data_IF_997207157879
#
_entry.id   IF_997207157879
#
_cell.length_a   1.000
_cell.length_b   1.000
_cell.length_c   1.000
_cell.angle_alpha   90.00
_cell.angle_beta   90.00
_cell.angle_gamma   90.00
#
_symmetry.space_group_name_H-M   'P 1'
#
loop_
_entity.id
_entity.type
_entity.pdbx_description
1 polymer ?
#
# COMPACT_ATOMS: atom_id res chain seq x y z
N UNK A 1 9.17 12.48 18.27
CA UNK A 1 8.27 11.94 18.94
C UNK A 1 8.44 11.98 20.56
N UNK A 2 7.14 13.11 20.68
CA UNK A 2 6.92 14.00 21.93
C UNK A 2 6.65 12.53 22.87
N UNK A 3 6.97 12.13 23.64
CA UNK A 3 6.57 11.11 25.04
C UNK A 3 5.71 12.05 25.27
N UNK A 4 4.21 11.16 25.19
CA UNK A 4 3.10 12.16 25.92
C UNK A 4 3.58 13.00 27.78
N UNK A 5 3.55 14.01 27.57
CA UNK A 5 3.92 14.72 29.12
C UNK A 5 3.07 13.82 30.01
N UNK A 6 3.65 12.88 31.11
CA UNK A 6 2.32 12.76 32.58
C UNK A 6 1.46 13.68 32.70
N UNK A 7 0.41 13.26 32.21
CA UNK A 7 -0.82 13.80 32.80
C UNK A 7 -1.18 13.77 34.60
N UNK A 8 -1.72 14.47 34.69
CA UNK A 8 -1.67 14.20 36.37
C UNK A 8 -2.71 13.23 36.89
N UNK A 9 -3.40 12.67 36.00
CA UNK A 9 -3.90 11.61 36.05
C UNK A 9 -3.55 10.28 36.32
N UNK A 10 -2.11 9.73 36.15
CA UNK A 10 -1.15 8.90 36.75
C UNK A 10 -0.87 8.66 37.79
N UNK A 11 -1.46 7.43 38.31
CA UNK A 11 -1.39 7.27 39.70
C UNK A 11 0.17 6.39 39.69
N UNK A 12 1.47 6.81 40.23
CA UNK A 12 2.34 6.28 40.18
C UNK A 12 1.93 5.12 41.46
N UNK A 13 2.59 3.50 40.98
CA UNK A 13 2.65 2.51 41.84
C UNK A 13 4.01 2.11 42.13
N UNK A 14 4.61 1.74 43.23
CA UNK A 14 5.55 1.06 43.59
C UNK A 14 6.15 -0.05 42.79
N UNK A 15 6.82 0.08 42.68
CA UNK A 15 7.65 -1.69 41.77
C UNK A 15 7.90 -2.51 42.99
N UNK A 16 7.35 -3.54 43.49
CA UNK A 16 6.67 -4.44 44.41
C UNK A 16 6.24 -5.90 43.75
N UNK A 17 6.46 -6.63 44.53
CA UNK A 17 5.95 -8.28 43.96
C UNK A 17 4.71 -8.34 43.83
N UNK A 18 3.57 -7.45 44.32
CA UNK A 18 2.41 -8.00 44.30
C UNK A 18 1.83 -6.75 43.17
N UNK A 19 2.06 -5.59 42.56
CA UNK A 19 2.57 -5.26 41.64
C UNK A 19 2.76 -5.72 40.43
N UNK A 20 3.80 -6.28 40.32
CA UNK A 20 4.59 -6.86 39.54
C UNK A 20 3.38 -8.15 38.93
N UNK A 21 2.53 -8.74 39.72
CA UNK A 21 2.01 -10.06 39.70
C UNK A 21 0.30 -9.56 38.89
N UNK A 22 -0.25 -8.61 39.72
CA UNK A 22 -1.08 -7.94 39.06
C UNK A 22 -1.25 -7.51 37.83
N UNK A 23 0.49 -6.70 36.84
CA UNK A 23 0.45 -6.27 35.91
C UNK A 23 1.00 -7.40 35.23
N UNK A 24 1.25 -8.27 35.23
CA UNK A 24 1.10 -9.88 34.63
C UNK A 24 -0.06 -10.59 34.16
N UNK A 25 -0.91 -10.40 35.64
CA UNK A 25 -2.08 -10.69 35.56
C UNK A 25 -3.31 -9.67 34.51
N UNK A 26 -2.98 -8.21 34.32
CA UNK A 26 -3.59 -7.78 33.65
C UNK A 26 -3.07 -7.63 32.17
N UNK A 27 -1.71 -7.82 31.77
CA UNK A 27 -1.47 -8.41 30.25
C UNK A 27 -1.92 -9.36 30.30
N UNK A 28 -2.21 -10.54 30.98
CA UNK A 28 -2.47 -11.85 30.47
C UNK A 28 -4.21 -11.84 30.19
N UNK A 29 -4.96 -10.84 30.72
CA UNK A 29 -6.31 -10.73 30.12
C UNK A 29 -6.15 -10.16 29.34
N UNK A 30 -5.77 -9.07 28.52
CA UNK A 30 -5.49 -8.06 27.95
C UNK A 30 -5.04 -8.85 26.63
N UNK A 31 -3.96 -9.70 26.58
CA UNK A 31 -3.73 -10.89 25.82
C UNK A 31 -4.79 -11.79 25.32
N UNK A 32 -6.00 -11.77 26.18
CA UNK A 32 -7.60 -12.39 25.21
C UNK A 32 -8.07 -12.00 24.77
N UNK A 33 -7.45 -10.41 24.08
CA UNK A 33 -8.37 -9.55 23.63
C UNK A 33 -7.90 -10.24 22.17
N UNK A 34 -8.88 -10.70 21.54
CA UNK A 34 -8.70 -11.00 20.23
C UNK A 34 -9.12 -9.90 18.84
N UNK A 35 -8.04 -8.89 18.69
CA UNK A 35 -8.16 -7.92 18.05
C UNK A 35 -8.63 -8.34 16.62
N UNK A 36 -9.78 -7.96 16.07
CA UNK A 36 -10.08 -8.19 14.81
C UNK A 36 -9.49 -7.62 13.58
N UNK A 37 -8.54 -6.88 14.21
CA UNK A 37 -7.84 -5.61 13.02
C UNK A 37 -8.60 -5.15 11.93
N UNK A 38 -9.90 -5.04 12.45
CA UNK A 38 -11.02 -4.20 11.59
C UNK A 38 -10.95 -2.96 12.30
N UNK A 39 -10.80 -1.99 11.62
CA UNK A 39 -10.54 -0.48 12.16
C UNK A 39 -11.98 0.28 11.26
N UNK A 40 -11.96 0.12 10.45
CA UNK A 40 -13.37 1.09 9.57
C UNK A 40 -13.74 -0.15 8.16
N UNK A 41 -15.36 -0.56 8.29
CA UNK A 41 -15.89 -1.13 7.08
C UNK A 41 -16.27 -0.15 5.83
N UNK A 42 -15.74 -0.15 4.92
CA UNK A 42 -16.05 0.50 3.85
C UNK A 42 -17.70 0.87 3.67
N UNK A 43 -17.60 2.04 2.62
CA UNK A 43 -19.02 2.35 2.13
C UNK A 43 -18.74 2.82 1.15
N UNK A 44 -19.49 3.24 0.26
CA UNK A 44 -19.25 3.76 -1.18
C UNK A 44 -19.29 5.41 -0.83
N UNK A 45 -20.19 6.00 0.43
CA UNK A 45 -20.27 7.29 0.85
C UNK A 45 -18.57 7.63 1.69
N UNK A 46 -17.93 6.42 2.43
CA UNK A 46 -17.07 6.59 3.18
C UNK A 46 -15.75 6.80 2.44
N UNK A 47 -15.55 5.82 1.43
CA UNK A 47 -14.63 6.22 0.34
C UNK A 47 -15.00 7.82 -0.78
N UNK A 48 -15.94 7.93 -1.07
CA UNK A 48 -15.94 9.65 -1.52
C UNK A 48 -15.66 10.53 -0.86
N UNK A 49 -15.74 10.81 0.18
CA UNK A 49 -15.04 11.47 1.09
C UNK A 49 -13.49 11.49 1.11
N UNK A 50 -13.76 10.46 1.89
CA UNK A 50 -11.69 10.69 1.23
C UNK A 50 -11.60 10.88 0.30
N UNK A 51 -11.94 10.28 -1.00
CA UNK A 51 -11.36 10.77 -1.99
C UNK A 51 -11.68 12.41 -2.22
N UNK A 52 -12.60 12.77 -2.47
CA UNK A 52 -12.99 14.35 -2.12
C UNK A 52 -11.80 15.03 -1.28
N UNK A 53 -11.39 14.19 -0.09
CA UNK A 53 -10.71 15.38 0.58
C UNK A 53 -9.16 15.09 -0.19
N UNK A 54 -8.66 13.47 -0.77
CA UNK A 54 -7.18 13.75 -1.33
C UNK A 54 -7.68 14.23 -2.90
N UNK A 55 -8.44 14.37 -3.16
CA UNK A 55 -8.39 15.22 -4.78
C UNK A 55 -8.30 16.67 -4.94
N UNK A 56 -8.25 17.28 -3.40
CA UNK A 56 -7.59 18.53 -2.94
C UNK A 56 -5.90 18.55 -3.16
N UNK A 57 -5.25 17.80 -2.87
CA UNK A 57 -3.41 17.35 -3.05
C UNK A 57 -3.57 17.17 -4.78
N UNK A 58 -2.87 18.04 -5.72
CA UNK A 58 -2.68 17.91 -6.86
C UNK A 58 -1.02 17.12 -6.81
N UNK A 59 -0.74 16.70 -8.24
CA UNK A 59 0.70 15.28 -8.33
C UNK A 59 1.67 16.36 -7.65
N UNK A 60 1.69 17.64 -7.68
CA UNK A 60 3.00 18.60 -7.52
C UNK A 60 3.49 18.46 -5.68
N UNK A 61 2.38 18.11 -5.23
CA UNK A 61 2.73 17.73 -3.49
C UNK A 61 3.20 16.26 -3.05
N UNK A 62 4.00 16.69 -2.30
CA UNK A 62 4.53 15.50 -1.77
C UNK A 62 3.52 14.48 -1.11
N UNK A 63 2.38 15.08 -0.17
CA UNK A 63 1.33 14.34 0.03
C UNK A 63 1.05 12.75 -0.20
N UNK A 64 0.41 12.51 -1.61
CA UNK A 64 0.48 11.04 -1.87
C UNK A 64 1.64 10.34 -1.67
N UNK A 65 2.70 10.76 -1.90
CA UNK A 65 3.80 9.79 -1.97
C UNK A 65 4.35 9.47 -0.30
N UNK A 66 3.62 10.60 0.89
CA UNK A 66 3.61 10.56 2.16
C UNK A 66 2.97 9.68 2.35
N UNK A 67 1.56 9.54 1.74
CA UNK A 67 0.73 8.97 2.08
C UNK A 67 0.27 7.30 1.86
N UNK A 68 0.83 7.31 0.70
CA UNK A 68 1.32 5.82 0.09
C UNK A 68 2.64 5.15 1.06
N UNK A 69 3.49 5.57 1.40
CA UNK A 69 4.63 5.32 1.96
C UNK A 69 3.74 4.52 3.24
N UNK A 70 3.52 5.60 3.68
CA UNK A 70 2.44 5.08 5.42
C UNK A 70 1.66 4.27 5.45
N UNK A 71 0.75 3.98 4.57
CA UNK A 71 -0.15 2.93 4.25
C UNK A 71 0.82 1.16 3.70
N UNK A 72 1.97 1.36 3.23
CA UNK A 72 2.89 0.36 2.74
C UNK A 72 3.68 -0.23 3.84
N UNK A 73 3.83 0.82 5.04
CA UNK A 73 4.31 0.60 6.42
C UNK A 73 3.17 -0.38 7.18
N UNK A 74 1.88 0.90 7.32
CA UNK A 74 1.05 -0.16 7.80
C UNK A 74 0.82 -1.79 7.24
N UNK A 75 1.12 -2.03 6.20
CA UNK A 75 0.93 -3.12 5.40
C UNK A 75 2.42 -4.55 6.09
N UNK A 76 3.18 -4.06 7.14
CA UNK A 76 4.36 -4.53 7.31
C UNK A 76 5.40 -4.53 6.47
N UNK A 77 5.66 -4.07 5.81
CA UNK A 77 6.62 -3.00 4.83
C UNK A 77 7.69 -2.17 5.43
N UNK A 78 9.33 -2.60 4.69
CA UNK A 78 9.45 -1.10 5.39
C UNK A 78 9.65 -0.31 4.09
N UNK A 79 9.40 1.17 3.77
CA UNK A 79 9.29 1.90 3.04
C UNK A 79 9.92 3.01 2.73
N UNK A 80 10.85 3.47 2.25
CA UNK A 80 11.44 4.80 1.76
C UNK A 80 11.47 5.21 0.77
N UNK A 81 10.77 7.34 0.68
CA UNK A 81 10.43 8.05 -0.37
C UNK A 81 12.24 8.30 -1.10
N UNK A 82 12.40 8.70 -2.33
CA UNK A 82 13.41 9.78 -2.52
C UNK A 82 13.13 10.80 -1.84
N UNK A 83 14.98 11.39 -1.54
CA UNK A 83 15.42 12.54 -0.56
C UNK A 83 15.18 13.46 -1.91
N UNK A 84 14.60 14.88 -1.42
CA UNK A 84 14.95 15.96 -2.75
C UNK A 84 16.22 16.32 -2.67
N UNK A 85 16.35 16.41 -3.86
CA UNK A 85 17.66 16.74 -4.17
C UNK A 85 18.81 15.81 -4.23
N UNK A 86 18.36 14.34 -4.15
CA UNK A 86 18.76 12.91 -4.62
C UNK A 86 18.62 12.87 -6.04
N UNK A 87 19.70 13.03 -6.87
CA UNK A 87 19.43 12.67 -8.11
C UNK A 87 19.66 11.19 -8.53
N UNK A 88 20.33 10.95 -7.42
CA UNK A 88 20.59 9.19 -7.58
C UNK A 88 19.46 8.16 -7.84
N UNK A 89 18.54 8.42 -6.80
CA UNK A 89 16.78 7.72 -6.99
C UNK A 89 15.85 8.69 -7.11
N UNK A 90 15.24 9.16 -8.43
CA UNK A 90 14.08 9.53 -8.50
C UNK A 90 12.72 8.83 -8.84
N UNK A 91 13.30 7.74 -7.88
CA UNK A 91 11.73 6.90 -8.15
C UNK A 91 11.16 7.41 -6.82
N UNK A 92 9.74 7.36 -6.70
CA UNK A 92 8.94 7.66 -6.21
C UNK A 92 9.32 7.35 -4.40
N UNK A 93 8.76 5.96 -4.47
CA UNK A 93 9.71 4.72 -3.31
C UNK A 93 9.77 3.36 -3.40
N UNK A 94 10.81 3.09 -2.42
CA UNK A 94 11.01 1.85 -2.43
C UNK A 94 10.68 1.26 -1.31
N UNK A 95 10.31 -0.05 -1.73
CA UNK A 95 10.42 -0.85 0.05
C UNK A 95 10.72 -2.54 -0.39
N UNK A 96 10.87 -2.56 1.13
CA UNK A 96 11.43 -4.25 1.46
C UNK A 96 10.71 -4.88 2.46
N UNK A 97 10.09 -6.23 2.75
CA UNK A 97 9.68 -6.74 3.57
C UNK A 97 10.36 -7.53 4.51
N UNK A 98 10.22 -7.89 5.58
CA UNK A 98 10.80 -8.85 6.35
C UNK A 98 9.39 -10.03 6.51
N UNK A 99 8.30 -10.15 5.93
CA UNK A 99 7.79 -11.31 5.48
C UNK A 99 8.93 -12.35 4.92
N UNK A 100 8.39 -13.31 5.45
CA UNK A 100 8.98 -14.53 4.22
C UNK A 100 8.38 -15.34 3.21
N UNK A 101 8.42 -15.46 1.94
CA UNK A 101 9.81 -14.93 1.76
C UNK A 101 10.05 -13.46 1.30
N UNK A 102 11.53 -12.96 1.88
CA UNK A 102 11.58 -11.47 1.75
C UNK A 102 11.69 -10.82 0.39
N UNK A 103 11.03 -9.62 0.40
CA UNK A 103 10.49 -9.32 -1.22
C UNK A 103 11.35 -7.75 -1.09
N UNK A 104 11.75 -6.99 -2.44
CA UNK A 104 11.88 -5.75 -2.45
C UNK A 104 11.25 -5.38 -3.46
N UNK A 105 10.87 -4.00 -3.71
CA UNK A 105 10.32 -3.39 -4.92
C UNK A 105 10.52 -2.04 -5.40
N UNK A 106 10.38 -1.71 -6.29
CA UNK A 106 9.94 -0.25 -6.60
C UNK A 106 8.39 0.49 -6.89
N UNK A 107 8.36 1.45 -6.20
CA UNK A 107 6.63 2.05 -6.23
C UNK A 107 7.16 3.24 -7.12
N UNK A 108 6.09 3.32 -8.15
CA UNK A 108 5.57 4.66 -8.53
C UNK A 108 4.05 4.70 -8.35
N UNK A 109 3.91 6.24 -7.83
CA UNK A 109 3.02 6.87 -7.37
C UNK A 109 2.28 8.29 -8.71
N UNK A 110 1.16 7.37 -8.94
CA UNK A 110 0.47 8.33 -10.15
C UNK A 110 -1.17 7.97 -9.59
N UNK A 111 -0.88 9.89 -9.32
CA UNK A 111 -2.46 10.34 -8.58
C UNK A 111 -3.09 11.22 -10.08
N UNK A 112 -2.06 11.50 -10.82
CA UNK A 112 -2.69 12.46 -11.84
C UNK A 112 -3.42 11.49 -13.12
N UNK A 113 -3.93 12.35 -14.30
CA UNK A 113 -4.67 11.66 -15.63
C UNK A 113 -4.06 10.83 -16.12
N UNK A 114 -2.45 10.95 -16.54
CA UNK A 114 -1.25 10.69 -17.46
C UNK A 114 -1.14 9.20 -16.92
N UNK A 115 -1.82 7.99 -17.33
CA UNK A 115 -1.36 6.75 -16.19
C UNK A 115 0.14 6.11 -16.99
N UNK A 116 0.21 6.47 -18.21
CA UNK A 116 1.25 6.24 -19.38
C UNK A 116 2.36 6.46 -18.55
N UNK A 117 2.48 7.46 -17.70
CA UNK A 117 4.32 8.05 -17.36
C UNK A 117 4.37 7.00 -16.58
N UNK A 118 3.71 6.88 -15.17
CA UNK A 118 3.68 5.31 -14.66
C UNK A 118 4.09 4.34 -15.01
N UNK A 119 4.07 3.74 -16.25
CA UNK A 119 4.82 2.73 -16.79
C UNK A 119 6.08 2.48 -17.43
N UNK A 120 6.42 4.37 -17.46
CA UNK A 120 7.64 4.32 -18.13
C UNK A 120 8.35 4.56 -16.55
N UNK A 121 7.89 5.39 -15.94
CA UNK A 121 8.67 5.62 -14.63
C UNK A 121 8.84 4.59 -14.18
N UNK A 122 8.23 3.85 -13.85
CA UNK A 122 7.95 2.12 -12.93
C UNK A 122 9.16 1.27 -14.06
N UNK A 123 9.28 1.46 -15.01
CA UNK A 123 10.51 0.52 -15.66
C UNK A 123 11.56 1.50 -15.66
N UNK A 124 12.05 2.42 -15.49
CA UNK A 124 13.25 3.08 -15.60
C UNK A 124 13.66 2.79 -14.31
N UNK A 125 12.32 3.00 -13.52
CA UNK A 125 13.15 2.74 -11.71
C UNK A 125 13.70 1.10 -11.74
N UNK A 126 12.89 0.17 -12.34
CA UNK A 126 13.20 -1.40 -12.25
C UNK A 126 14.74 -1.50 -12.81
N UNK A 127 15.05 -0.63 -14.15
CA UNK A 127 16.09 -0.16 -14.30
C UNK A 127 17.47 0.05 -13.82
N UNK A 128 17.07 1.29 -13.06
CA UNK A 128 17.81 2.20 -11.96
C UNK A 128 17.99 0.75 -10.78
N UNK A 129 17.52 0.54 -10.36
CA UNK A 129 17.30 -1.10 -9.13
C UNK A 129 18.01 -1.86 -9.56
N UNK A 130 18.17 -2.64 -10.78
CA UNK A 130 18.68 -3.43 -11.58
C UNK A 130 20.78 -2.95 -11.57
N UNK A 131 20.62 -2.06 -12.12
CA UNK A 131 21.98 -1.50 -12.42
C UNK A 131 22.88 -1.09 -11.11
N UNK A 132 22.15 -0.19 -10.13
CA UNK A 132 22.74 0.68 -8.90
C UNK A 132 23.08 -0.65 -8.06
N UNK A 133 21.87 -1.11 -7.67
CA UNK A 133 21.47 -1.78 -6.41
C UNK A 133 21.67 -3.76 -6.24
N UNK A 134 22.14 -4.17 -7.84
CA UNK A 134 22.34 -5.36 -8.11
C UNK A 134 20.46 -6.07 -7.88
N UNK A 135 19.66 -5.78 -8.00
CA UNK A 135 18.40 -5.91 -7.51
C UNK A 135 17.83 -6.98 -8.93
N UNK A 136 17.92 -7.98 -9.02
CA UNK A 136 17.03 -8.66 -10.58
C UNK A 136 15.87 -8.13 -10.63
N UNK A 137 15.60 -7.81 -11.42
CA UNK A 137 14.59 -7.66 -12.37
C UNK A 137 12.69 -8.39 -12.00
N UNK A 138 13.67 -9.71 -11.86
CA UNK A 138 12.65 -10.95 -11.15
C UNK A 138 12.65 -10.57 -9.45
N UNK A 139 13.24 -10.47 -9.26
CA UNK A 139 13.48 -10.82 -7.70
C UNK A 139 12.67 -8.86 -7.08
N UNK A 140 12.40 -7.87 -8.57
CA UNK A 140 11.88 -6.65 -8.18
C UNK A 140 10.27 -6.99 -8.20
N UNK A 141 9.46 -6.63 -7.04
CA UNK A 141 8.16 -6.85 -6.61
C UNK A 141 7.39 -5.28 -7.14
N UNK A 142 8.06 -4.79 -8.47
CA UNK A 142 7.67 -3.76 -8.49
C UNK A 142 5.91 -3.57 -8.28
N UNK A 143 5.52 -2.30 -8.03
CA UNK A 143 4.48 -1.67 -7.67
C UNK A 143 4.20 -0.17 -8.30
N UNK A 144 3.16 0.09 -9.11
CA UNK A 144 2.03 1.03 -8.99
C UNK A 144 1.26 1.46 -8.40
N UNK A 145 1.31 2.41 -7.69
CA UNK A 145 -0.08 3.10 -6.47
C UNK A 145 -0.83 4.03 -7.38
N UNK A 146 -1.71 4.05 -8.29
CA UNK A 146 -2.83 5.04 -8.57
C UNK A 146 -3.92 5.43 -7.65
N UNK A 147 -4.55 6.68 -7.97
CA UNK A 147 -6.08 7.05 -7.21
C UNK A 147 -6.81 6.21 -7.38
N UNK A 148 -6.97 6.04 -8.71
CA UNK A 148 -8.20 5.24 -8.93
C UNK A 148 -7.15 4.34 -10.41
N UNK A 149 -8.22 3.63 -10.59
CA UNK A 149 -8.14 2.30 -11.86
C UNK A 149 -7.86 2.68 -13.39
N UNK A 150 -6.88 3.23 -14.49
CA UNK A 150 -6.75 3.44 -15.38
C UNK A 150 -8.13 3.31 -15.86
N UNK A 151 -8.98 3.79 -16.92
CA UNK A 151 -9.82 3.60 -18.00
C UNK A 151 -9.32 2.59 -18.93
N UNK A 152 -10.04 2.10 -19.46
CA UNK A 152 -9.60 0.74 -19.89
C UNK A 152 -8.94 1.47 -21.81
N UNK A 153 -9.85 2.98 -22.03
CA UNK A 153 -9.02 3.47 -23.47
C UNK A 153 -8.00 4.38 -23.15
N UNK A 154 -7.35 4.24 -21.98
CA UNK A 154 -5.62 4.95 -21.59
C UNK A 154 -4.68 3.82 -21.53
N UNK A 155 -4.91 2.45 -22.29
CA UNK A 155 -3.90 1.94 -22.85
C UNK A 155 -2.40 1.26 -21.89
N UNK A 156 -3.14 2.32 -20.21
CA UNK A 156 -2.30 1.48 -19.40
C UNK A 156 -1.71 0.30 -19.43
N UNK A 157 -3.17 -0.64 -19.53
CA UNK A 157 -3.37 -2.16 -18.98
C UNK A 157 -2.27 -2.79 -19.99
N UNK A 158 -2.87 -2.13 -21.75
CA UNK A 158 -2.09 -3.03 -23.02
C UNK A 158 -0.67 -2.95 -22.56
N UNK A 159 -0.21 -2.15 -21.95
CA UNK A 159 0.94 -1.72 -21.82
C UNK A 159 1.69 -2.46 -20.79
N UNK A 160 1.21 -2.66 -19.86
CA UNK A 160 1.44 -3.55 -18.46
C UNK A 160 1.08 -5.12 -19.34
N UNK A 161 0.56 -5.64 -19.48
CA UNK A 161 -0.01 -6.61 -20.29
C UNK A 161 1.47 -7.04 -21.71
N UNK A 162 2.34 -5.99 -22.60
CA UNK A 162 3.17 -6.24 -23.37
C UNK A 162 4.10 -6.07 -22.70
N UNK A 163 4.82 -5.38 -21.39
CA UNK A 163 5.55 -5.50 -20.56
C UNK A 163 5.93 -6.94 -19.90
N UNK A 164 4.59 -7.66 -19.41
CA UNK A 164 4.99 -8.89 -18.85
C UNK A 164 5.43 -9.63 -20.34
N UNK A 165 4.51 -9.69 -21.46
CA UNK A 165 4.80 -10.82 -22.48
C UNK A 165 5.94 -10.65 -23.26
N UNK A 166 6.66 -9.25 -23.18
CA UNK A 166 7.95 -9.30 -23.59
C UNK A 166 9.50 -9.40 -22.85
N UNK A 167 9.03 -8.76 -21.34
CA UNK A 167 9.98 -8.95 -20.07
C UNK A 167 10.05 -10.06 -18.95
N UNK A 168 8.78 -10.78 -19.46
CA UNK A 168 8.31 -11.53 -18.29
C UNK A 168 8.31 -10.42 -17.20
N UNK A 169 7.93 -9.64 -16.80
CA UNK A 169 7.73 -8.69 -15.74
C UNK A 169 6.45 -8.19 -15.76
N UNK A 170 6.25 -8.90 -14.49
CA UNK A 170 4.67 -8.40 -13.70
C UNK A 170 4.76 -7.56 -12.50
N UNK A 171 3.79 -6.21 -13.37
CA UNK A 171 4.06 -5.42 -12.40
C UNK A 171 2.40 -4.87 -11.51
N UNK A 172 2.49 -4.82 -10.79
CA UNK A 172 1.58 -4.34 -9.77
C UNK A 172 0.61 -3.33 -9.96
N UNK A 173 -0.54 -3.26 -10.36
CA UNK A 173 -1.14 -2.02 -9.46
C UNK A 173 -1.99 -2.17 -8.34
N UNK A 174 -2.09 -1.15 -7.69
CA UNK A 174 -3.17 -1.04 -6.54
C UNK A 174 -3.57 0.02 -6.62
N UNK A 175 -4.90 0.46 -6.42
CA UNK A 175 -5.38 1.88 -5.98
C UNK A 175 -5.05 2.32 -4.19
N UNK A 176 -5.03 3.79 -4.57
CA UNK A 176 -4.94 4.30 -2.85
C UNK A 176 -6.55 3.45 -2.31
N UNK A 177 -7.33 3.16 -2.57
CA UNK A 177 -8.26 2.99 -1.82
C UNK A 177 -8.88 1.58 -1.26
N UNK A 178 -7.86 0.58 -2.27
CA UNK A 178 -7.79 -0.56 -1.96
C UNK A 178 -6.56 -0.77 -0.89
N UNK A 179 -5.26 -0.10 -1.23
CA UNK A 179 -4.70 -0.23 0.35
C UNK A 179 -4.90 0.71 1.43
N UNK A 180 -5.81 1.30 1.53
CA UNK A 180 -6.87 1.81 2.73
C UNK A 180 -7.80 0.68 2.94
N UNK A 181 -8.09 -0.13 2.10
CA UNK A 181 -9.30 -1.97 2.78
C UNK A 181 -7.97 -2.17 3.22
N UNK A 182 -7.11 -2.80 2.57
CA UNK A 182 -6.21 -3.93 2.80
C UNK A 182 -5.62 -3.36 5.07
N UNK A 183 -5.23 -2.02 4.66
CA UNK A 183 -5.04 -1.61 5.81
C UNK A 183 -5.74 -1.25 7.26
N UNK A 184 -7.17 -1.07 6.67
CA UNK A 184 -7.93 -0.93 7.99
C UNK A 184 -8.56 -2.69 8.16
N UNK A 185 -7.93 -3.47 7.66
CA UNK A 185 -8.70 -4.92 8.11
C UNK A 185 -7.35 -5.53 8.30
N UNK A 186 -6.23 -5.01 8.76
CA UNK A 186 -5.21 -5.60 9.10
C UNK A 186 -4.66 -6.39 8.25
N UNK A 187 -4.56 -6.53 7.13
CA UNK A 187 -4.76 -7.83 5.83
C UNK A 187 -2.68 -7.87 5.48
N UNK A 188 -3.10 -9.41 5.63
CA UNK A 188 -1.33 -9.64 5.85
C UNK A 188 -1.08 -9.61 3.90
N UNK A 189 0.17 -8.82 3.65
CA UNK A 189 -0.10 -8.69 2.06
C UNK A 189 1.47 -9.07 1.68
N UNK A 190 2.39 -9.62 0.77
CA UNK A 190 3.40 -10.27 0.53
C UNK A 190 3.60 -10.04 -1.03
N UNK A 191 3.93 -8.56 -1.37
CA UNK A 191 3.86 -8.30 -2.97
C UNK A 191 4.62 -9.19 -3.57
N UNK A 192 5.70 -9.50 -3.61
CA UNK A 192 6.50 -11.09 -4.09
C UNK A 192 5.22 -12.11 -4.74
N UNK A 193 4.37 -12.65 -4.28
CA UNK A 193 3.66 -13.39 -5.09
C UNK A 193 2.81 -12.75 -6.26
N UNK A 194 2.82 -11.11 -6.52
CA UNK A 194 2.53 -10.59 -7.62
C UNK A 194 0.82 -10.56 -7.52
N UNK A 195 0.15 -10.35 -6.75
CA UNK A 195 -1.74 -11.20 -7.03
C UNK A 195 -1.93 -9.91 -7.16
N UNK A 196 -1.83 -8.40 -7.25
CA UNK A 196 -2.11 -6.93 -7.66
C UNK A 196 -2.27 -7.44 -8.90
N UNK A 197 -1.10 -8.02 -9.67
CA UNK A 197 -0.95 -7.74 -11.27
C UNK A 197 -2.00 -7.89 -12.23
N UNK A 198 -2.57 -6.81 -12.95
CA UNK A 198 -3.60 -6.68 -13.13
C UNK A 198 -3.40 -6.00 -15.06
N UNK A 199 -3.89 -6.53 -15.59
CA UNK A 199 -3.67 -6.58 -17.17
C UNK A 199 -4.77 -6.27 -17.94
N UNK A 200 -4.87 -5.81 -19.40
CA UNK A 200 -5.97 -5.81 -20.39
C UNK A 200 -7.19 -6.64 -20.41
N UNK A 201 -6.64 -7.77 -20.20
CA UNK A 201 -7.37 -9.07 -20.13
C UNK A 201 -8.04 -9.39 -18.13
N UNK A 202 -7.57 -8.88 -17.49
CA UNK A 202 -7.91 -9.06 -16.23
C UNK A 202 -7.48 -7.67 -15.47
N UNK A 203 -8.48 -6.68 -15.07
CA UNK A 203 -8.92 -5.64 -14.85
C UNK A 203 -9.28 -5.64 -13.88
N UNK A 204 -9.43 -6.03 -12.72
CA UNK A 204 -9.82 -6.07 -11.40
C UNK A 204 -8.93 -7.00 -10.33
N UNK A 205 -8.98 -6.31 -9.43
CA UNK A 205 -8.54 -6.36 -7.91
C UNK A 205 -9.20 -7.10 -7.09
N UNK A 206 -10.53 -7.00 -7.11
CA UNK A 206 -11.64 -6.94 -6.25
C UNK A 206 -11.79 -8.44 -5.62
N UNK A 207 -11.63 -9.63 -6.38
CA UNK A 207 -11.50 -10.96 -5.93
C UNK A 207 -10.27 -10.90 -5.35
N UNK A 208 -9.24 -10.98 -5.64
CA UNK A 208 -8.19 -11.21 -4.84
C UNK A 208 -8.06 -10.06 -3.49
N UNK A 209 -8.56 -8.82 -3.42
CA UNK A 209 -8.66 -8.11 -2.28
C UNK A 209 -9.93 -8.65 -1.15
N UNK A 210 -11.35 -9.10 -1.62
CA UNK A 210 -12.02 -10.10 -1.01
C UNK A 210 -11.35 -11.40 -0.23
N UNK A 211 -10.33 -11.96 -1.34
CA UNK A 211 -9.90 -12.62 -0.81
C UNK A 211 -8.68 -12.71 0.61
N UNK A 212 -7.90 -11.34 0.52
CA UNK A 212 -6.88 -11.40 1.20
C UNK A 212 -7.76 -10.78 2.66
N UNK A 213 -8.92 -10.29 2.33
CA UNK A 213 -9.55 -10.10 3.50
C UNK A 213 -10.99 -10.66 4.08
N UNK A 214 -10.70 -11.96 3.65
CA UNK A 214 -11.60 -12.92 3.99
C UNK A 214 -13.05 -12.93 3.91
N UNK A 215 -13.39 -11.80 3.26
CA UNK A 215 -15.15 -11.24 3.25
C UNK A 215 -15.14 -10.66 1.91
N UNK A 216 -16.18 -10.56 1.40
CA UNK A 216 -17.08 -9.22 0.34
C UNK A 216 -16.91 -8.17 0.78
N UNK A 217 -16.68 -7.26 -0.07
CA UNK A 217 -16.19 -6.21 -0.02
C UNK A 217 -17.31 -5.50 0.09
N UNK A 218 -17.94 -4.17 0.47
CA UNK A 218 -19.29 -3.47 0.85
C UNK A 218 -18.90 -1.76 -0.59
N UNK A 219 -18.52 -2.50 -1.39
CA UNK A 219 -18.42 -1.36 -2.01
C UNK A 219 -19.21 -1.63 -3.69
N UNK A 220 -19.77 -0.32 -4.20
CA UNK A 220 -20.18 -0.76 -5.85
C UNK A 220 -19.57 -0.91 -6.84
N UNK A 221 -19.25 -1.88 -7.59
CA UNK A 221 -18.71 -2.26 -9.15
C UNK A 221 -18.11 -0.95 -10.01
N UNK A 222 -16.89 -0.85 -9.84
CA UNK A 222 -16.01 0.19 -10.19
C UNK A 222 -16.58 1.55 -9.56
N UNK A 223 -16.59 1.51 -8.44
CA UNK A 223 -16.62 2.72 -7.41
C UNK A 223 -15.21 3.58 -7.45
N UNK A 224 -15.60 4.60 -7.86
CA UNK A 224 -14.15 5.51 -7.82
C UNK A 224 -12.68 5.01 -8.53
N UNK A 225 -13.03 3.97 -9.59
CA UNK A 225 -12.23 3.04 -9.91
C UNK A 225 -10.88 2.56 -8.55
N UNK A 226 -11.95 1.99 -7.35
CA UNK A 226 -10.71 1.25 -6.41
C UNK A 226 -10.34 0.24 -6.65
N UNK A 227 -11.58 -0.81 -7.31
CA UNK A 227 -10.94 -2.47 -7.07
C UNK A 227 -10.69 -2.55 -9.16
N UNK A 228 -11.42 -2.33 -9.66
CA UNK A 228 -11.51 -1.85 -11.34
C UNK A 228 -11.63 -0.52 -12.05
N UNK A 229 -11.60 -0.68 -13.12
CA UNK A 229 -11.97 0.93 -13.78
C UNK A 229 -13.45 1.02 -13.81
N UNK A 230 -13.83 2.46 -13.80
CA UNK A 230 -15.40 3.20 -13.76
C UNK A 230 -15.68 2.36 -15.16
N UNK A 231 -16.63 2.68 -15.08
CA UNK A 231 -17.78 2.05 -16.22
C UNK A 231 -18.08 3.39 -16.92
#
# INVERSE_FOLDING_TARGET
MEIAEPSSDYTDIPINHVNLEAHKMFIRELDKIHWNHQFQKETDGIMERIYQDISQFDGRSMVPNILVRNLIIALNHECAKSRTGDVYTRMDAVYSSNLKPTCKGVVEIEFGRDTLEASRGILDDIAVMHSRNNLDKNDNAALVVCLSFPNKRQGYFQVIKDINRVLGLKIQTISLGALLLLVWNGAQVNFLSREFYVDFDNLSIRGITEFRLNRRINLSDGKLGILEPEK
#
